data_IF_051087192322
#
_entry.id   IF_051087192322
#
_cell.length_a   1.000
_cell.length_b   1.000
_cell.length_c   1.000
_cell.angle_alpha   90.00
_cell.angle_beta   90.00
_cell.angle_gamma   90.00
#
_symmetry.space_group_name_H-M   'P 1'
#
loop_
_entity.id
_entity.type
_entity.pdbx_description
1 polymer ?
#
# COMPACT_ATOMS: atom_id res chain seq x y z
N UNK A 1 11.08 39.57 69.18
CA UNK A 1 9.98 40.75 69.42
C UNK A 1 9.87 41.51 68.80
N UNK A 2 9.24 41.77 66.95
CA UNK A 2 7.83 41.13 67.17
C UNK A 2 8.24 40.66 65.52
N UNK A 3 7.60 39.36 65.08
CA UNK A 3 6.48 38.99 64.24
C UNK A 3 5.10 39.55 64.41
N UNK A 4 4.68 40.15 63.41
CA UNK A 4 3.17 39.77 62.41
C UNK A 4 2.99 39.58 61.68
N UNK A 5 2.32 38.85 60.92
CA UNK A 5 1.53 38.78 59.68
C UNK A 5 0.66 39.80 59.40
N UNK A 6 0.35 40.37 58.27
CA UNK A 6 -0.75 40.13 57.67
C UNK A 6 -0.94 39.61 56.39
N UNK A 7 -1.37 38.48 55.81
CA UNK A 7 -2.24 37.75 54.41
C UNK A 7 -3.34 38.99 54.55
N UNK A 8 -3.40 38.44 53.03
CA UNK A 8 -4.79 38.70 52.28
C UNK A 8 -5.00 38.83 50.73
N UNK A 9 -5.27 37.98 49.95
CA UNK A 9 -5.90 38.18 48.97
C UNK A 9 -5.37 38.85 47.97
N UNK A 10 -4.75 38.20 46.78
CA UNK A 10 -5.11 38.51 45.28
C UNK A 10 -6.26 37.79 44.83
N UNK A 11 -7.36 38.42 44.61
CA UNK A 11 -6.93 38.12 42.83
C UNK A 11 -7.53 39.33 41.98
N UNK A 12 -6.40 39.61 40.69
CA UNK A 12 -7.39 39.90 39.60
C UNK A 12 -6.39 39.90 38.38
N UNK A 13 -7.24 39.74 37.57
CA UNK A 13 -6.89 39.74 35.75
C UNK A 13 -5.80 39.55 34.72
N UNK A 14 -5.92 37.42 34.92
CA UNK A 14 -5.75 37.44 33.43
C UNK A 14 -6.11 38.22 32.17
N UNK A 15 -5.31 39.00 31.83
CA UNK A 15 -5.91 39.86 30.51
C UNK A 15 -4.66 38.84 29.66
N UNK A 16 -5.63 38.90 28.39
CA UNK A 16 -5.26 37.76 27.24
C UNK A 16 -3.79 37.54 26.47
N UNK A 17 -3.04 36.37 26.16
CA UNK A 17 -2.34 36.58 25.44
C UNK A 17 -3.02 36.53 23.84
N UNK A 18 -3.57 37.86 23.12
CA UNK A 18 -3.77 38.17 21.99
C UNK A 18 -3.17 37.70 21.33
N UNK A 19 -3.99 37.51 19.76
CA UNK A 19 -3.07 36.33 19.03
C UNK A 19 -2.50 37.54 17.52
N UNK A 20 -1.10 38.47 18.50
CA UNK A 20 -0.12 38.55 17.97
C UNK A 20 0.80 38.00 18.12
N UNK A 21 0.86 36.67 17.99
CA UNK A 21 2.03 35.75 17.32
C UNK A 21 1.66 36.32 15.25
N UNK A 22 1.94 37.21 15.21
CA UNK A 22 2.20 38.06 13.96
C UNK A 22 4.00 37.58 13.37
N UNK A 23 3.21 36.47 12.37
CA UNK A 23 4.40 35.93 11.64
C UNK A 23 5.81 36.38 11.87
N UNK A 24 6.14 35.89 13.29
CA UNK A 24 7.54 35.86 13.75
C UNK A 24 8.57 34.96 12.37
N UNK A 25 9.04 35.57 11.45
CA UNK A 25 9.46 34.86 10.25
C UNK A 25 10.69 33.97 11.02
N UNK A 26 10.92 32.84 11.19
CA UNK A 26 12.05 31.97 11.79
C UNK A 26 13.22 32.18 11.45
N UNK A 27 14.37 32.45 12.50
CA UNK A 27 15.83 32.40 11.77
C UNK A 27 16.20 32.15 10.37
N UNK A 28 15.57 30.89 9.98
CA UNK A 28 15.69 29.80 8.87
C UNK A 28 15.20 30.80 7.76
N UNK A 29 13.88 31.72 8.11
CA UNK A 29 12.87 31.97 7.23
C UNK A 29 13.69 33.28 6.65
N UNK A 30 14.22 34.34 7.68
CA UNK A 30 14.93 35.54 7.75
C UNK A 30 16.63 35.51 7.10
N UNK A 31 16.74 34.23 7.17
CA UNK A 31 17.92 33.95 7.15
C UNK A 31 17.94 33.57 5.42
N UNK A 32 17.24 33.03 4.69
CA UNK A 32 16.38 33.08 3.38
C UNK A 32 16.28 34.33 2.94
N UNK A 33 15.27 35.04 3.31
CA UNK A 33 14.67 36.09 2.53
C UNK A 33 15.65 37.62 2.82
N UNK A 34 16.48 37.81 3.96
CA UNK A 34 18.05 38.69 3.65
C UNK A 34 18.95 37.73 3.16
N UNK A 35 19.04 36.46 2.54
CA UNK A 35 20.38 36.33 1.53
C UNK A 35 20.25 37.09 0.13
N UNK A 36 21.28 37.06 0.10
CA UNK A 36 21.51 37.82 -1.38
C UNK A 36 21.30 36.82 -2.61
N UNK A 37 20.80 37.08 -3.39
CA UNK A 37 20.07 36.39 -4.77
C UNK A 37 21.23 35.56 -5.61
N UNK A 38 22.46 37.19 -5.65
CA UNK A 38 23.44 36.31 -6.07
C UNK A 38 24.28 35.37 -5.63
N UNK A 39 24.31 35.18 -4.22
CA UNK A 39 25.20 34.05 -3.28
C UNK A 39 24.19 32.97 -3.56
N UNK A 40 22.81 32.62 -3.26
CA UNK A 40 22.23 31.88 -4.19
C UNK A 40 21.70 31.52 -5.78
N UNK A 41 22.13 31.94 -6.74
CA UNK A 41 22.71 31.92 -7.73
C UNK A 41 23.65 31.00 -8.17
N UNK A 42 25.04 31.19 -6.87
CA UNK A 42 26.03 30.97 -7.62
C UNK A 42 26.26 29.69 -6.78
N UNK A 43 25.84 29.38 -5.70
CA UNK A 43 25.12 28.30 -4.53
C UNK A 43 24.85 27.40 -5.54
N UNK A 44 23.61 27.45 -6.37
CA UNK A 44 22.49 26.93 -7.35
C UNK A 44 23.66 26.56 -8.24
N UNK A 45 24.55 26.95 -8.81
CA UNK A 45 25.32 26.67 -10.23
C UNK A 45 26.04 26.22 -9.66
N UNK A 46 26.80 25.70 -8.88
CA UNK A 46 27.95 24.96 -7.97
C UNK A 46 27.60 24.02 -7.41
N UNK A 47 26.20 23.44 -7.34
CA UNK A 47 25.25 22.72 -6.85
C UNK A 47 25.04 21.85 -8.03
N UNK A 48 24.54 22.92 -9.00
CA UNK A 48 24.19 21.63 -10.63
C UNK A 48 25.51 21.30 -11.29
N UNK A 49 26.78 22.28 -10.88
CA UNK A 49 28.23 21.52 -11.40
C UNK A 49 28.53 20.47 -11.12
N UNK A 50 28.18 20.52 -9.81
CA UNK A 50 28.28 19.06 -8.74
C UNK A 50 27.54 17.98 -9.03
N UNK A 51 26.10 18.26 -9.27
CA UNK A 51 25.34 17.30 -9.96
C UNK A 51 25.61 16.58 -11.04
N UNK A 52 26.09 17.84 -12.27
CA UNK A 52 26.97 17.26 -13.30
C UNK A 52 27.58 16.39 -13.30
N UNK A 53 28.82 16.72 -12.61
CA UNK A 53 29.65 15.48 -12.65
C UNK A 53 29.39 14.29 -11.76
N UNK A 54 28.47 14.23 -10.70
CA UNK A 54 28.40 12.95 -10.59
C UNK A 54 27.61 12.30 -11.23
N UNK A 55 26.51 12.67 -11.84
CA UNK A 55 25.74 12.40 -13.16
C UNK A 55 26.80 11.74 -14.17
N UNK A 56 27.98 12.44 -14.24
CA UNK A 56 28.46 11.58 -15.89
C UNK A 56 29.64 10.72 -15.02
N UNK A 57 30.09 10.68 -13.46
CA UNK A 57 30.84 9.97 -13.11
C UNK A 57 30.02 8.49 -13.06
N UNK A 58 28.69 8.56 -12.98
CA UNK A 58 27.68 7.38 -12.80
C UNK A 58 27.43 6.82 -14.33
N UNK A 59 27.30 7.43 -15.11
CA UNK A 59 27.56 7.25 -16.79
C UNK A 59 28.79 6.67 -17.39
N UNK A 60 29.75 6.89 -17.20
CA UNK A 60 31.21 7.11 -16.96
C UNK A 60 31.82 5.50 -16.33
N UNK A 61 31.24 4.99 -15.12
CA UNK A 61 31.30 3.75 -14.74
C UNK A 61 30.51 2.95 -14.24
N UNK A 62 29.55 2.30 -14.94
CA UNK A 62 29.12 1.20 -14.47
C UNK A 62 29.11 0.33 -13.36
N UNK A 63 30.04 -0.04 -13.17
CA UNK A 63 30.82 -0.87 -11.78
C UNK A 63 30.44 0.07 -10.49
N UNK A 64 30.71 1.54 -10.98
CA UNK A 64 30.47 2.56 -9.74
C UNK A 64 28.84 2.69 -9.23
N UNK A 65 28.22 2.68 -10.56
CA UNK A 65 26.40 2.91 -10.72
C UNK A 65 25.64 1.98 -9.71
N UNK A 66 26.22 0.66 -10.35
CA UNK A 66 26.02 -0.96 -9.40
C UNK A 66 25.71 -0.39 -8.46
N UNK A 67 27.26 -0.26 -7.72
CA UNK A 67 27.70 -0.65 -6.06
C UNK A 67 26.79 0.29 -5.48
N UNK A 68 26.42 1.40 -6.02
CA UNK A 68 25.53 2.80 -5.24
C UNK A 68 23.90 1.93 -5.37
N UNK A 69 23.63 1.45 -6.32
CA UNK A 69 21.69 0.95 -6.93
C UNK A 69 22.14 -0.36 -5.76
N UNK A 70 23.09 -1.05 -5.04
CA UNK A 70 23.38 -2.16 -4.36
C UNK A 70 23.33 -1.87 -2.87
N UNK A 71 24.15 -0.37 -2.33
CA UNK A 71 24.13 0.26 -1.42
C UNK A 71 22.63 0.68 -1.09
N UNK A 72 21.87 1.16 -2.00
CA UNK A 72 20.61 1.49 -1.71
C UNK A 72 19.40 0.79 -1.43
N UNK A 73 19.83 -0.98 -2.15
CA UNK A 73 18.98 -1.66 -1.92
C UNK A 73 18.97 -2.55 -0.07
N UNK A 74 20.73 -2.33 0.00
CA UNK A 74 20.58 -2.98 1.13
C UNK A 74 19.90 -2.25 2.36
N UNK A 75 20.32 -0.78 1.54
CA UNK A 75 19.68 0.31 3.17
C UNK A 75 17.91 -0.01 3.20
N UNK A 76 17.61 -0.17 1.94
CA UNK A 76 15.81 -0.26 2.17
C UNK A 76 15.86 -1.82 2.61
N UNK A 77 16.69 -3.03 2.51
CA UNK A 77 15.95 -4.25 3.12
C UNK A 77 15.95 -3.81 4.56
N UNK A 78 17.14 -3.39 5.17
CA UNK A 78 17.57 -3.35 6.58
C UNK A 78 16.46 -2.36 7.53
N UNK A 79 15.52 -1.41 6.46
CA UNK A 79 14.48 -0.32 6.90
C UNK A 79 13.26 -1.41 6.40
N UNK A 80 13.17 -2.14 5.74
CA UNK A 80 12.29 -3.07 5.68
C UNK A 80 12.08 -4.18 7.34
N UNK A 81 12.83 -4.52 7.17
CA UNK A 81 13.77 -5.59 8.11
C UNK A 81 13.41 -5.03 9.72
N UNK A 82 13.40 -3.56 9.79
CA UNK A 82 13.41 -2.96 11.14
C UNK A 82 11.81 -2.46 11.44
N UNK A 83 11.56 -2.41 10.55
CA UNK A 83 9.79 -1.82 10.06
C UNK A 83 9.15 -3.22 10.20
N UNK A 84 9.67 -4.27 9.98
CA UNK A 84 8.74 -5.61 10.30
C UNK A 84 9.25 -6.15 11.92
N UNK A 85 9.84 -6.03 12.62
CA UNK A 85 10.33 -6.24 13.82
C UNK A 85 9.23 -5.47 14.82
N UNK A 86 8.61 -6.61 15.42
CA UNK A 86 7.50 -5.94 16.48
C UNK A 86 6.10 -5.81 16.08
N UNK A 87 5.82 -6.09 14.22
CA UNK A 87 4.55 -5.82 13.99
C UNK A 87 3.95 -7.50 14.09
N UNK A 88 3.04 -8.01 14.47
CA UNK A 88 2.11 -9.01 14.40
C UNK A 88 2.17 -9.97 13.44
N UNK A 89 2.69 -10.71 12.84
CA UNK A 89 2.21 -11.70 11.81
C UNK A 89 0.57 -11.25 11.51
N UNK A 90 0.29 -10.84 10.30
CA UNK A 90 -0.92 -11.09 9.47
C UNK A 90 -1.25 -11.87 9.91
N UNK A 91 -2.51 -12.40 10.37
CA UNK A 91 -3.69 -13.50 10.04
C UNK A 91 -3.74 -14.31 8.93
N UNK A 92 -3.24 -15.46 8.92
CA UNK A 92 -3.35 -16.53 7.68
C UNK A 92 -4.83 -16.31 7.27
N UNK A 93 -5.01 -15.63 5.80
CA UNK A 93 -6.65 -15.33 5.56
C UNK A 93 -6.85 -17.08 4.93
N UNK A 94 -7.85 -17.11 5.21
CA UNK A 94 -8.98 -18.35 4.94
C UNK A 94 -8.76 -18.61 3.31
N UNK A 95 -8.72 -19.69 2.76
CA UNK A 95 -8.80 -19.49 1.32
C UNK A 95 -10.29 -19.16 1.08
N UNK A 96 -10.11 -18.18 -0.27
CA UNK A 96 -11.77 -18.11 -0.68
C UNK A 96 -12.76 -19.60 -1.07
N UNK A 97 -13.55 -19.93 -0.57
CA UNK A 97 -14.64 -20.53 -1.17
C UNK A 97 -14.62 -20.85 -2.99
N UNK A 98 -14.26 -21.81 -3.42
CA UNK A 98 -14.71 -22.05 -5.04
C UNK A 98 -15.55 -22.89 -5.22
N UNK A 99 -16.84 -22.50 -6.33
CA UNK A 99 -17.49 -23.26 -6.56
C UNK A 99 -17.10 -24.49 -7.36
N UNK A 100 -17.57 -26.28 -7.04
CA UNK A 100 -17.25 -27.40 -7.84
C UNK A 100 -17.61 -27.27 -9.32
N UNK A 101 -16.52 -26.51 -10.53
CA UNK A 101 -16.76 -26.40 -11.91
C UNK A 101 -15.91 -27.13 -12.02
N UNK A 102 -15.80 -27.45 -13.39
CA UNK A 102 -14.85 -28.27 -14.29
C UNK A 102 -14.13 -27.11 -14.94
N UNK A 103 -12.88 -26.66 -15.68
CA UNK A 103 -11.86 -25.85 -15.79
C UNK A 103 -12.52 -25.27 -17.24
N UNK A 104 -13.61 -26.02 -17.77
CA UNK A 104 -14.35 -25.48 -19.34
C UNK A 104 -15.59 -24.59 -18.54
N UNK A 105 -16.18 -24.82 -17.70
CA UNK A 105 -17.45 -24.24 -17.18
C UNK A 105 -16.73 -23.16 -16.50
N UNK A 106 -15.55 -23.04 -15.58
CA UNK A 106 -14.98 -21.74 -14.88
C UNK A 106 -14.89 -20.63 -16.23
N UNK A 107 -13.89 -21.51 -17.25
CA UNK A 107 -13.69 -20.57 -18.66
C UNK A 107 -14.81 -20.16 -18.97
N UNK A 108 -15.93 -20.38 -19.28
CA UNK A 108 -17.34 -20.29 -19.72
C UNK A 108 -17.71 -19.29 -18.70
N UNK A 109 -17.72 -19.08 -17.55
CA UNK A 109 -18.57 -18.14 -16.72
C UNK A 109 -17.54 -17.24 -16.51
N UNK A 110 -16.18 -17.06 -17.00
CA UNK A 110 -15.54 -15.94 -17.01
C UNK A 110 -15.34 -15.21 -18.27
N UNK A 111 -15.76 -15.96 -19.30
CA UNK A 111 -15.98 -15.46 -20.67
C UNK A 111 -17.81 -14.78 -20.80
N UNK A 112 -18.64 -14.88 -20.04
CA UNK A 112 -19.91 -14.50 -19.93
C UNK A 112 -19.85 -13.19 -19.16
N UNK A 113 -18.91 -13.37 -17.90
CA UNK A 113 -19.05 -12.50 -17.23
C UNK A 113 -18.37 -10.47 -17.97
N UNK A 114 -17.08 -11.67 -18.60
CA UNK A 114 -16.30 -10.62 -19.15
C UNK A 114 -17.47 -9.71 -20.49
N UNK A 115 -18.36 -11.02 -21.11
CA UNK A 115 -19.26 -10.24 -21.89
C UNK A 115 -20.56 -8.83 -21.46
N UNK A 116 -20.69 -8.93 -20.39
CA UNK A 116 -21.67 -8.39 -19.41
C UNK A 116 -21.18 -7.37 -18.88
N UNK A 117 -19.42 -7.54 -18.61
CA UNK A 117 -18.79 -6.19 -17.91
C UNK A 117 -18.41 -5.25 -19.12
N UNK A 118 -19.30 -3.68 -19.07
CA UNK A 118 -18.64 -2.91 -20.40
C UNK A 118 -17.40 -2.41 -19.77
N UNK A 119 -16.18 -2.45 -18.78
CA UNK A 119 -14.92 -2.22 -18.61
C UNK A 119 -14.11 -2.11 -19.65
N UNK A 120 -13.07 -1.30 -19.81
CA UNK A 120 -11.55 -1.50 -20.86
C UNK A 120 -11.07 -2.72 -20.90
N UNK A 121 -11.13 -3.12 -18.90
CA UNK A 121 -10.12 -4.20 -18.46
C UNK A 121 -10.86 -5.65 -19.63
N UNK A 122 -12.11 -5.91 -19.01
CA UNK A 122 -12.79 -6.97 -19.70
C UNK A 122 -12.80 -6.56 -21.46
N UNK A 123 -13.02 -5.78 -22.04
CA UNK A 123 -12.80 -5.77 -23.60
C UNK A 123 -11.15 -6.35 -23.56
N UNK A 124 -9.76 -5.60 -22.64
CA UNK A 124 -9.11 -6.70 -23.66
C UNK A 124 -8.63 -8.19 -22.66
N UNK A 125 -9.04 -8.29 -21.97
CA UNK A 125 -9.21 -9.95 -21.63
C UNK A 125 -10.24 -10.61 -22.23
N UNK A 126 -11.21 -10.34 -23.17
CA UNK A 126 -11.85 -11.02 -23.96
C UNK A 126 -11.09 -10.87 -25.01
N UNK A 127 -10.17 -10.41 -25.75
CA UNK A 127 -9.28 -10.31 -26.84
C UNK A 127 -8.24 -11.26 -26.35
N UNK A 128 -7.96 -11.87 -25.38
CA UNK A 128 -6.92 -12.74 -25.06
C UNK A 128 -7.39 -14.07 -24.81
N UNK A 129 -7.65 -14.98 -25.30
CA UNK A 129 -8.69 -16.40 -24.95
C UNK A 129 -7.46 -17.12 -24.49
N UNK A 130 -6.22 -17.00 -24.35
CA UNK A 130 -5.14 -18.24 -23.55
C UNK A 130 -5.13 -17.43 -21.97
N UNK A 131 -5.18 -16.56 -21.87
CA UNK A 131 -5.09 -15.53 -20.31
C UNK A 131 -7.11 -15.68 -19.51
N UNK A 132 -7.67 -15.92 -20.54
CA UNK A 132 -9.02 -17.46 -19.87
C UNK A 132 -8.54 -18.53 -19.31
N UNK A 133 -8.13 -19.26 -20.36
CA UNK A 133 -7.57 -20.70 -19.57
C UNK A 133 -6.87 -20.23 -19.38
N UNK A 134 -5.87 -19.28 -18.90
CA UNK A 134 -5.39 -19.53 -17.40
C UNK A 134 -5.50 -18.97 -16.65
N UNK A 135 -6.71 -18.71 -16.46
CA UNK A 135 -6.72 -18.12 -15.30
C UNK A 135 -8.00 -19.44 -15.14
N UNK A 136 -8.97 -20.18 -15.68
CA UNK A 136 -9.42 -21.02 -15.74
C UNK A 136 -8.43 -22.54 -15.09
N UNK A 137 -7.08 -22.40 -15.36
CA UNK A 137 -6.35 -23.69 -14.73
C UNK A 137 -5.90 -23.50 -13.44
N UNK A 138 -5.65 -21.73 -12.94
CA UNK A 138 -5.37 -21.67 -12.02
C UNK A 138 -7.05 -21.61 -11.17
N UNK A 139 -8.09 -21.49 -11.20
CA UNK A 139 -8.82 -21.73 -10.64
C UNK A 139 -9.23 -23.10 -9.91
N UNK A 140 -8.74 -24.11 -10.90
CA UNK A 140 -9.33 -25.55 -10.31
C UNK A 140 -7.78 -25.65 -9.65
N UNK A 141 -6.63 -25.48 -10.26
CA UNK A 141 -5.73 -25.44 -9.52
C UNK A 141 -5.83 -25.23 -7.87
N UNK A 142 -6.24 -23.97 -7.64
CA UNK A 142 -6.32 -23.01 -6.53
C UNK A 142 -7.23 -24.29 -5.59
N UNK A 143 -8.72 -24.25 -6.35
CA UNK A 143 -9.52 -24.85 -5.98
C UNK A 143 -9.41 -26.14 -4.86
N UNK A 144 -8.65 -27.34 -5.93
CA UNK A 144 -7.79 -28.41 -5.43
C UNK A 144 -6.87 -28.48 -4.09
N UNK A 145 -5.93 -27.13 -3.87
CA UNK A 145 -5.41 -27.13 -3.15
C UNK A 145 -5.62 -26.38 -2.07
N UNK A 146 -6.89 -25.89 -2.29
CA UNK A 146 -7.66 -25.60 -1.22
C UNK A 146 -9.11 -26.37 -0.42
N UNK A 147 -8.66 -27.53 -0.46
CA UNK A 147 -9.66 -28.71 -0.07
C UNK A 147 -9.90 -28.81 1.31
N UNK A 148 -8.95 -28.24 2.07
CA UNK A 148 -8.72 -28.28 3.11
C UNK A 148 -8.83 -27.31 4.08
N UNK A 149 -9.47 -25.96 3.12
CA UNK A 149 -9.58 -24.57 3.65
C UNK A 149 -8.32 -23.62 3.50
N UNK A 150 -7.07 -24.19 3.56
CA UNK A 150 -6.33 -23.58 3.82
C UNK A 150 -5.74 -22.75 2.30
N UNK A 151 -5.37 -21.61 2.61
CA UNK A 151 -4.92 -20.99 1.43
C UNK A 151 -3.38 -21.19 0.75
N UNK A 152 -3.62 -21.77 -0.61
CA UNK A 152 -2.76 -22.29 -1.95
C UNK A 152 -1.40 -21.31 -1.82
N UNK A 153 0.17 -21.75 -1.13
CA UNK A 153 0.88 -20.78 -1.05
C UNK A 153 1.24 -20.59 -2.84
N UNK A 154 2.19 -19.84 -2.91
CA UNK A 154 2.77 -19.45 -4.14
C UNK A 154 3.55 -20.82 -4.49
N UNK A 155 4.37 -21.41 -4.08
CA UNK A 155 4.97 -22.72 -4.31
C UNK A 155 4.46 -23.72 -4.91
N UNK A 156 2.80 -24.24 -3.64
CA UNK A 156 2.45 -25.26 -4.59
C UNK A 156 1.32 -24.90 -5.45
N UNK A 157 1.07 -23.41 -5.89
CA UNK A 157 -0.01 -23.29 -6.68
C UNK A 157 0.97 -22.99 -8.02
N UNK A 158 2.08 -22.94 -8.30
CA UNK A 158 3.27 -22.81 -9.44
C UNK A 158 3.31 -24.27 -10.15
N UNK A 159 3.55 -25.37 -8.64
CA UNK A 159 3.73 -26.68 -8.66
C UNK A 159 2.98 -27.61 -9.61
N UNK A 160 1.61 -26.98 -8.67
CA UNK A 160 0.54 -27.91 -9.48
C UNK A 160 -0.03 -27.37 -11.08
N UNK A 161 0.47 -25.94 -11.12
CA UNK A 161 0.09 -25.50 -12.47
C UNK A 161 1.25 -26.46 -13.38
N UNK A 162 1.88 -26.65 -13.06
CA UNK A 162 3.59 -27.22 -13.93
C UNK A 162 3.37 -28.40 -13.90
N UNK A 163 2.61 -28.96 -13.16
CA UNK A 163 2.13 -30.52 -13.11
C UNK A 163 1.21 -31.18 -14.18
N UNK A 164 0.35 -30.23 -13.43
CA UNK A 164 -0.56 -30.92 -14.25
C UNK A 164 -0.98 -30.10 -15.53
N UNK A 165 -1.11 -28.79 -15.95
CA UNK A 165 -1.15 -28.04 -16.74
C UNK A 165 0.18 -27.74 -18.27
N UNK A 166 1.61 -28.31 -17.60
CA UNK A 166 2.69 -27.82 -18.55
C UNK A 166 2.79 -26.48 -18.30
N UNK A 167 2.29 -25.57 -17.21
CA UNK A 167 2.52 -24.05 -17.36
C UNK A 167 3.60 -23.48 -16.72
N UNK A 168 4.53 -23.14 -16.81
CA UNK A 168 5.78 -22.37 -16.51
C UNK A 168 5.52 -20.37 -15.94
N UNK A 169 5.21 -20.29 -14.73
CA UNK A 169 4.80 -19.11 -14.23
C UNK A 169 5.72 -18.75 -13.53
N UNK A 170 6.20 -17.29 -13.42
CA UNK A 170 7.25 -16.96 -12.46
C UNK A 170 6.52 -16.58 -11.04
N UNK A 171 7.37 -16.56 -10.20
CA UNK A 171 6.61 -16.21 -8.75
C UNK A 171 5.75 -14.80 -8.87
N UNK A 172 6.10 -13.58 -9.34
CA UNK A 172 5.04 -12.86 -9.28
C UNK A 172 3.74 -12.82 -10.34
N UNK A 173 4.15 -13.66 -11.22
CA UNK A 173 2.83 -14.09 -12.34
C UNK A 173 1.97 -15.32 -11.10
N UNK A 174 2.47 -16.02 -10.40
CA UNK A 174 1.80 -16.91 -9.53
C UNK A 174 0.80 -15.88 -8.40
N UNK A 175 1.33 -15.13 -7.58
CA UNK A 175 1.16 -14.02 -7.34
C UNK A 175 -0.79 -13.56 -7.77
N UNK A 176 -0.12 -12.94 -9.15
CA UNK A 176 -0.97 -12.24 -9.45
C UNK A 176 -2.05 -13.25 -10.04
N UNK A 177 -1.97 -14.07 -10.50
CA UNK A 177 -3.26 -15.46 -10.62
C UNK A 177 -3.95 -15.38 -9.22
N UNK A 178 -3.32 -15.93 -8.41
CA UNK A 178 -4.00 -15.68 -7.18
C UNK A 178 -4.87 -14.72 -6.69
N UNK A 179 -4.40 -13.57 -6.71
CA UNK A 179 -5.18 -12.51 -6.63
C UNK A 179 -6.83 -12.27 -7.50
N UNK A 180 -6.20 -12.34 -8.42
CA UNK A 180 -7.26 -12.39 -9.24
C UNK A 180 -8.21 -13.74 -9.14
N UNK A 181 -7.86 -14.76 -8.86
CA UNK A 181 -8.91 -15.98 -9.07
C UNK A 181 -9.64 -15.24 -7.46
N UNK A 182 -9.04 -15.10 -6.33
CA UNK A 182 -9.86 -14.59 -5.24
C UNK A 182 -10.42 -13.15 -5.41
N UNK A 183 -10.21 -12.73 -5.97
CA UNK A 183 -10.77 -11.42 -7.33
C UNK A 183 -12.19 -11.97 -7.42
N UNK A 184 -11.89 -12.46 -8.51
CA UNK A 184 -13.39 -13.21 -9.40
C UNK A 184 -14.19 -14.05 -8.34
N UNK A 185 -13.53 -14.46 -7.51
CA UNK A 185 -14.43 -15.12 -6.67
C UNK A 185 -15.19 -14.12 -5.40
N UNK A 186 -14.69 -13.28 -5.18
CA UNK A 186 -15.66 -12.04 -4.82
C UNK A 186 -17.09 -12.04 -4.80
N UNK A 187 -17.83 -11.73 -4.21
CA UNK A 187 -19.55 -11.14 -4.38
C UNK A 187 -19.61 -10.36 -5.79
N UNK A 188 -20.23 -10.77 -6.65
CA UNK A 188 -21.15 -10.32 -7.67
C UNK A 188 -19.43 -10.43 -9.05
N UNK A 189 -18.32 -12.05 -8.73
CA UNK A 189 -17.37 -12.02 -9.51
C UNK A 189 -17.83 -13.32 -10.01
N UNK A 190 -17.13 -13.80 -11.50
CA UNK A 190 -17.93 -15.00 -12.22
C UNK A 190 -17.80 -16.38 -11.65
N UNK A 191 -17.08 -16.39 -10.51
CA UNK A 191 -17.04 -17.65 -9.91
C UNK A 191 -17.58 -17.41 -8.17
N UNK A 192 -17.84 -16.32 -8.03
CA UNK A 192 -18.75 -16.41 -6.67
C UNK A 192 -20.00 -17.38 -6.47
N UNK A 193 -19.96 -18.09 -5.05
CA UNK A 193 -20.83 -18.86 -4.49
C UNK A 193 -21.89 -18.25 -4.74
N UNK A 194 -22.69 -18.54 -5.22
CA UNK A 194 -24.81 -18.01 -5.14
C UNK A 194 -24.67 -19.05 -3.88
N UNK A 195 -25.03 -17.98 -2.74
CA UNK A 195 -25.75 -18.44 -1.74
C UNK A 195 -26.41 -19.49 -2.36
N UNK A 196 -27.12 -20.60 -1.59
CA UNK A 196 -27.55 -21.74 -1.60
C UNK A 196 -28.90 -21.01 -1.27
N UNK A 197 -30.68 -20.69 -2.13
CA UNK A 197 -31.43 -20.54 -2.07
C UNK A 197 -31.94 -21.06 -0.70
N UNK A 198 -32.42 -20.32 0.42
CA UNK A 198 -32.37 -21.42 1.81
C UNK A 198 -31.76 -21.11 2.88
N UNK A 199 -31.61 -20.05 2.90
CA UNK A 199 -31.29 -19.56 5.09
C UNK A 199 -31.69 -18.25 5.11
N UNK A 200 -32.74 -18.42 6.22
CA UNK A 200 -33.06 -16.87 6.31
C UNK A 200 -32.59 -15.87 6.78
N UNK A 201 -32.64 -14.60 6.17
CA UNK A 201 -32.81 -13.15 6.89
C UNK A 201 -31.53 -12.96 7.95
N UNK A 202 -30.85 -11.71 7.87
CA UNK A 202 -30.37 -11.48 8.82
C UNK A 202 -28.73 -10.67 8.69
N UNK A 203 -28.90 -9.49 7.78
CA UNK A 203 -27.47 -9.18 8.28
C UNK A 203 -27.29 -7.67 6.90
N UNK A 204 -28.33 -6.77 6.66
CA UNK A 204 -27.62 -5.72 5.40
C UNK A 204 -26.40 -4.99 6.42
N UNK A 205 -25.49 -4.91 5.73
CA UNK A 205 -23.88 -4.62 6.37
C UNK A 205 -24.21 -4.07 5.32
N UNK A 206 -24.38 -2.45 5.39
CA UNK A 206 -24.40 -1.05 5.28
C UNK A 206 -23.18 -0.86 4.53
N UNK A 207 -22.82 -0.38 3.23
CA UNK A 207 -21.47 -0.16 2.88
C UNK A 207 -21.09 1.29 2.45
N UNK A 208 -20.86 1.78 4.01
CA UNK A 208 -20.03 2.90 4.71
C UNK A 208 -19.48 3.01 3.72
N UNK A 209 -20.04 4.57 2.58
CA UNK A 209 -18.67 4.98 2.02
C UNK A 209 -18.23 5.95 2.78
N UNK A 210 -16.89 5.88 3.30
CA UNK A 210 -16.03 7.07 4.11
C UNK A 210 -15.06 7.19 3.14
N UNK A 211 -15.89 8.38 2.52
CA UNK A 211 -15.02 9.58 2.06
C UNK A 211 -15.08 10.57 2.90
N UNK A 212 -14.58 10.58 4.12
CA UNK A 212 -14.43 12.06 4.81
C UNK A 212 -13.15 12.45 5.02
N UNK A 213 -13.00 13.84 3.73
CA UNK A 213 -11.72 14.47 4.16
C UNK A 213 -11.71 14.93 5.85
N UNK A 214 -10.76 14.31 6.49
CA UNK A 214 -10.46 15.23 7.75
C UNK A 214 -9.43 16.11 7.62
N UNK A 215 -9.70 17.15 7.36
CA UNK A 215 -8.59 18.40 8.02
C UNK A 215 -8.21 18.05 9.90
N UNK A 216 -6.87 17.94 9.40
CA UNK A 216 -6.57 17.78 10.81
C UNK A 216 -4.89 18.69 10.84
N UNK A 217 -5.85 20.10 11.36
CA UNK A 217 -4.68 20.80 11.84
C UNK A 217 -4.37 20.57 13.48
N UNK A 218 -2.98 20.02 13.87
CA UNK A 218 -3.16 19.66 15.43
C UNK A 218 -1.97 19.73 15.75
N UNK A 219 -1.26 20.72 16.19
CA UNK A 219 -0.45 20.66 17.02
C UNK A 219 0.12 19.94 17.68
N UNK A 220 1.14 19.09 17.72
CA UNK A 220 1.81 18.33 19.26
C UNK A 220 2.59 18.95 20.41
N UNK A 221 2.19 19.00 21.51
CA UNK A 221 3.36 19.90 22.45
C UNK A 221 4.24 19.02 22.71
N UNK A 222 5.60 19.21 23.05
CA UNK A 222 6.44 18.87 23.25
C UNK A 222 7.00 18.56 24.71
N UNK A 223 7.27 17.71 25.07
CA UNK A 223 7.54 17.33 26.52
C UNK A 223 8.55 17.44 27.11
N UNK A 224 8.37 17.92 27.98
CA UNK A 224 9.22 18.51 29.28
C UNK A 224 10.17 17.55 29.72
N UNK A 225 11.73 18.18 29.57
CA UNK A 225 13.02 17.40 30.26
C UNK A 225 12.97 18.41 31.45
N UNK A 226 13.47 17.54 32.63
CA UNK A 226 14.08 17.82 33.64
C UNK A 226 15.44 18.20 34.16
#
# INVERSE_FOLDING_TARGET
MDDTDRDRDSPSASVPAGPEQEHRLTAEELAFLLRDPMLQAREAERAARSNRSRTERRAADPAYAERLRAGDRERQRRRRLRDSIGRPEPPEQPAVALPDLTQAQAAERLTDHLHRSASAQAAQLRARPDRIRLYAEAFVAYRTLSADGVRPTRGTLAALLKSRFGRSVTPSQVQKLRDHVEGFAAAGGPWAEMPASGAASGTVAARKRNGGKADTDGHAPRPFRP
#
